data_IF_539014600788
#
_entry.id   IF_539014600788
#
_cell.length_a   1.000
_cell.length_b   1.000
_cell.length_c   1.000
_cell.angle_alpha   90.00
_cell.angle_beta   90.00
_cell.angle_gamma   90.00
#
_symmetry.space_group_name_H-M   'P 1'
#
loop_
_entity.id
_entity.type
_entity.pdbx_description
1 polymer ?
#
# COMPACT_ATOMS: atom_id res chain seq x y z
N UNK A 1 10.77 -12.06 0.89
CA UNK A 1 9.51 -12.20 0.66
C UNK A 1 8.83 -11.23 -0.54
N UNK A 2 9.89 -9.55 -0.04
CA UNK A 2 9.27 -8.64 -0.54
C UNK A 2 10.04 -8.95 -2.33
N UNK A 3 10.75 -9.27 -2.67
CA UNK A 3 11.19 -9.82 -4.22
C UNK A 3 10.20 -10.93 -5.02
N UNK A 4 9.59 -11.59 -4.61
CA UNK A 4 8.38 -12.48 -4.83
C UNK A 4 7.16 -11.60 -4.95
N UNK A 5 7.21 -10.65 -4.19
CA UNK A 5 5.53 -9.77 -4.16
C UNK A 5 6.10 -8.54 -5.15
N UNK A 6 6.97 -8.15 -5.74
CA UNK A 6 7.32 -7.54 -6.59
C UNK A 6 6.99 -7.72 -8.22
N UNK A 7 7.42 -9.16 -7.64
CA UNK A 7 7.76 -10.04 -8.95
C UNK A 7 6.04 -10.28 -9.43
N UNK A 8 4.78 -10.31 -8.05
CA UNK A 8 3.94 -10.53 -8.52
C UNK A 8 2.98 -9.16 -9.16
N UNK A 9 3.18 -8.17 -8.69
CA UNK A 9 2.74 -7.00 -8.70
C UNK A 9 3.12 -6.58 -10.88
N UNK A 10 4.57 -6.95 -10.71
CA UNK A 10 4.94 -6.50 -12.44
C UNK A 10 4.06 -7.64 -12.93
N UNK A 11 3.96 -8.87 -12.66
CA UNK A 11 3.21 -9.83 -13.54
C UNK A 11 1.69 -9.37 -13.76
N UNK A 12 0.87 -9.04 -12.62
CA UNK A 12 -0.14 -8.23 -12.89
C UNK A 12 -0.31 -7.12 -13.50
N UNK A 13 0.92 -6.75 -13.21
CA UNK A 13 0.89 -5.05 -14.54
C UNK A 13 0.73 -5.28 -15.41
N UNK A 14 1.68 -6.12 -16.11
CA UNK A 14 1.78 -7.15 -17.74
C UNK A 14 0.46 -7.46 -17.77
N UNK A 15 -0.36 -8.14 -17.13
CA UNK A 15 -1.78 -8.87 -16.89
C UNK A 15 -2.47 -8.01 -17.68
N UNK A 16 -2.32 -6.65 -16.44
CA UNK A 16 -3.19 -5.62 -17.28
C UNK A 16 -3.15 -4.95 -18.33
N UNK A 17 -1.91 -5.09 -18.84
CA UNK A 17 -1.49 -3.94 -20.13
C UNK A 17 -1.70 -4.82 -21.34
N UNK A 18 -1.60 -6.43 -21.20
CA UNK A 18 -2.05 -7.19 -21.96
C UNK A 18 -3.71 -7.17 -22.70
N UNK A 19 -4.38 -7.12 -21.34
CA UNK A 19 -5.79 -7.31 -21.28
C UNK A 19 -6.49 -6.13 -21.28
N UNK A 20 -5.41 -4.47 -22.10
CA UNK A 20 -6.05 -3.80 -21.53
C UNK A 20 -7.44 -3.37 -22.80
N UNK A 21 -6.90 -4.17 -24.31
CA UNK A 21 -8.07 -3.70 -24.82
C UNK A 21 -9.37 -4.29 -24.86
N UNK A 22 -9.58 -5.16 -23.88
CA UNK A 22 -11.14 -5.99 -23.12
C UNK A 22 -11.73 -5.38 -21.91
N UNK A 23 -10.73 -5.07 -20.79
CA UNK A 23 -11.02 -3.82 -19.92
C UNK A 23 -11.63 -2.70 -19.70
N UNK A 24 -10.58 -2.07 -20.59
CA UNK A 24 -10.79 -0.53 -20.99
C UNK A 24 -12.10 -0.25 -21.17
N UNK A 25 -12.80 -1.20 -22.24
CA UNK A 25 -13.87 -0.61 -22.66
C UNK A 25 -15.27 -0.74 -21.57
N UNK A 26 -15.32 -2.12 -20.98
CA UNK A 26 -16.06 -2.88 -20.20
C UNK A 26 -16.08 -1.46 -18.87
N UNK A 27 -14.98 -1.42 -18.22
CA UNK A 27 -15.00 -0.24 -16.93
C UNK A 27 -13.62 0.15 -17.04
N UNK A 28 -13.45 1.53 -18.06
CA UNK A 28 -12.77 2.22 -18.00
C UNK A 28 -11.86 2.72 -16.62
N UNK A 29 -12.87 3.22 -15.24
CA UNK A 29 -12.53 3.30 -14.07
C UNK A 29 -12.14 2.32 -13.74
N UNK A 30 -12.26 0.70 -13.10
CA UNK A 30 -12.03 0.38 -12.50
C UNK A 30 -10.59 -0.50 -13.19
N UNK A 31 -10.21 -0.51 -14.46
CA UNK A 31 -9.10 -0.69 -15.43
C UNK A 31 -8.33 0.71 -14.93
N UNK A 32 -8.42 2.00 -14.50
CA UNK A 32 -7.67 3.06 -14.19
C UNK A 32 -7.08 2.34 -13.18
N UNK A 33 -8.46 2.08 -12.15
CA UNK A 33 -7.90 2.19 -10.62
C UNK A 33 -7.01 1.58 -10.40
N UNK A 34 -7.03 -0.15 -11.24
CA UNK A 34 -6.50 -1.19 -11.20
C UNK A 34 -4.91 -1.25 -11.47
N UNK A 35 -4.53 -0.33 -12.54
CA UNK A 35 -3.29 -0.19 -12.92
C UNK A 35 -2.49 0.78 -12.06
N UNK A 36 -3.56 2.31 -11.58
CA UNK A 36 -2.78 2.93 -10.44
C UNK A 36 -2.37 2.20 -8.76
N UNK A 37 -3.15 1.47 -8.72
CA UNK A 37 -2.85 0.31 -7.49
C UNK A 37 -1.75 -0.46 -7.49
N UNK A 38 -1.59 -1.05 -8.79
CA UNK A 38 -0.67 -1.84 -8.81
C UNK A 38 0.73 -0.82 -8.98
N UNK A 39 1.01 -0.15 -9.81
CA UNK A 39 1.78 0.83 -10.18
C UNK A 39 1.97 1.45 -8.49
N UNK A 40 1.42 2.03 -8.02
CA UNK A 40 1.47 2.68 -6.56
C UNK A 40 2.48 1.57 -5.68
N UNK A 41 1.79 0.49 -5.44
CA UNK A 41 2.23 -0.62 -4.42
C UNK A 41 3.86 -1.48 -5.17
N UNK A 42 3.63 -1.27 -6.21
CA UNK A 42 5.04 -1.66 -6.87
C UNK A 42 6.27 -0.50 -6.66
N UNK A 43 5.67 0.69 -6.65
CA UNK A 43 7.39 1.79 -6.13
C UNK A 43 7.12 1.81 -4.47
N UNK A 44 5.79 1.30 -3.99
CA UNK A 44 6.31 1.33 -2.42
C UNK A 44 6.99 -0.28 -2.20
N UNK A 45 6.68 -0.87 -3.06
CA UNK A 45 7.71 -2.50 -2.61
C UNK A 45 9.19 -2.03 -2.75
N UNK A 46 9.76 -1.30 -4.34
CA UNK A 46 10.66 -1.28 -4.64
C UNK A 46 11.32 -0.24 -3.45
N UNK A 47 10.64 0.64 -2.91
CA UNK A 47 11.53 1.62 -2.31
C UNK A 47 11.81 0.86 -0.79
N UNK A 48 11.01 -0.13 -0.26
CA UNK A 48 11.33 -0.86 0.92
C UNK A 48 12.66 -1.78 0.24
N UNK A 49 12.50 -2.07 -0.58
CA UNK A 49 13.98 -2.98 -1.36
C UNK A 49 14.88 -2.51 -1.15
N UNK A 50 14.81 -1.34 -1.68
CA UNK A 50 15.70 0.20 -2.02
C UNK A 50 16.82 0.67 -1.03
N UNK A 51 15.72 0.35 0.01
CA UNK A 51 15.94 0.95 1.77
C UNK A 51 16.97 0.16 2.68
N UNK A 52 16.34 -1.30 2.61
CA UNK A 52 16.63 -2.67 3.22
C UNK A 52 18.08 -2.88 2.53
N UNK A 53 18.01 -2.61 0.86
CA UNK A 53 20.00 -2.88 0.70
C UNK A 53 20.25 -1.67 1.04
N UNK A 54 20.40 -0.41 1.10
CA UNK A 54 20.92 0.36 1.62
C UNK A 54 21.80 0.02 2.77
N UNK A 55 20.40 0.24 4.07
CA UNK A 55 21.03 -0.54 5.19
C UNK A 55 21.78 -1.94 4.95
N UNK A 56 21.72 -2.83 4.53
CA UNK A 56 22.70 -3.83 4.18
C UNK A 56 23.99 -3.83 4.17
N UNK A 57 23.81 -2.81 2.88
CA UNK A 57 25.01 -2.61 2.32
C UNK A 57 26.43 -1.59 2.98
N UNK A 58 24.98 -0.61 3.91
CA UNK A 58 26.42 -0.14 5.26
C UNK A 58 26.72 -0.96 6.15
N UNK A 59 25.67 -1.90 6.41
CA UNK A 59 26.62 -2.86 7.69
C UNK A 59 27.33 -3.78 7.02
N UNK A 60 27.02 -4.40 6.25
CA UNK A 60 27.90 -5.18 5.20
C UNK A 60 29.52 -4.23 5.02
N UNK A 61 29.95 -3.45 5.18
CA UNK A 61 30.91 -2.83 5.14
C UNK A 61 31.64 -2.59 6.17
N UNK A 62 30.86 -2.78 7.52
CA UNK A 62 31.92 -2.30 8.83
C UNK A 62 31.81 -4.49 9.31
N UNK A 63 31.03 -5.04 8.92
CA UNK A 63 30.46 -6.55 9.43
C UNK A 63 30.36 -7.14 7.99
N UNK A 64 31.28 -7.77 7.24
CA UNK A 64 31.16 -8.28 6.59
C UNK A 64 29.90 -9.74 6.35
N UNK A 65 30.17 -10.28 7.05
CA UNK A 65 29.44 -11.62 7.01
C UNK A 65 27.92 -11.49 8.01
N UNK A 66 27.61 -10.36 8.80
CA UNK A 66 26.32 -10.22 9.22
C UNK A 66 25.55 -9.52 8.59
N UNK A 67 24.61 -10.83 7.62
CA UNK A 67 23.33 -10.04 7.30
C UNK A 67 22.41 -10.42 8.13
N UNK A 68 21.91 -9.37 8.93
CA UNK A 68 20.68 -8.78 10.02
C UNK A 68 19.53 -9.67 9.08
N UNK A 69 19.15 -10.64 9.94
CA UNK A 69 17.87 -11.37 9.79
C UNK A 69 16.68 -11.03 10.52
N UNK A 70 17.10 -9.78 11.45
CA UNK A 70 15.69 -9.10 11.68
C UNK A 70 15.20 -8.06 10.69
N UNK A 71 13.83 -7.86 10.79
CA UNK A 71 13.27 -7.09 10.03
C UNK A 71 13.57 -5.47 10.00
N UNK A 72 13.95 -4.67 8.90
CA UNK A 72 14.46 -3.33 8.68
C UNK A 72 13.17 -2.25 9.50
N UNK A 73 13.11 -1.87 10.67
CA UNK A 73 11.79 -1.28 11.35
C UNK A 73 12.11 0.36 10.23
N UNK A 74 10.95 0.59 9.29
CA UNK A 74 10.47 0.99 8.63
C UNK A 74 9.22 2.38 8.48
N UNK A 75 8.92 3.57 8.88
CA UNK A 75 10.29 4.52 9.00
C UNK A 75 11.27 3.94 10.22
N UNK A 76 12.32 4.80 9.57
CA UNK A 76 13.85 4.28 10.85
C UNK A 76 13.60 5.79 12.00
N UNK A 77 13.69 5.20 13.50
CA UNK A 77 13.56 5.91 14.44
C UNK A 77 14.46 7.20 14.18
N UNK A 78 15.36 7.57 13.63
CA UNK A 78 16.31 8.51 13.22
C UNK A 78 16.05 9.58 11.99
N UNK A 79 15.04 9.14 11.26
CA UNK A 79 14.23 9.90 10.07
C UNK A 79 13.52 11.40 10.43
N UNK A 80 14.10 12.28 9.08
CA UNK A 80 13.02 13.22 9.44
C UNK A 80 11.81 13.42 9.66
N UNK A 81 10.77 14.02 10.23
CA UNK A 81 9.23 14.01 10.17
C UNK A 81 8.82 14.35 8.79
N UNK A 82 9.40 15.13 7.85
CA UNK A 82 9.31 14.93 6.75
C UNK A 82 9.15 13.41 5.76
N UNK A 83 10.21 13.24 6.22
CA UNK A 83 10.90 12.04 5.66
C UNK A 83 9.86 10.62 6.07
N UNK A 84 9.47 10.50 7.47
CA UNK A 84 8.77 9.70 7.95
C UNK A 84 7.22 9.79 7.40
N UNK A 85 6.62 11.14 7.05
CA UNK A 85 5.51 11.81 6.63
C UNK A 85 4.75 11.11 5.38
N UNK A 86 6.37 11.38 4.84
CA UNK A 86 6.22 10.69 2.63
C UNK A 86 5.78 9.29 2.93
N UNK A 87 6.88 8.32 3.80
CA UNK A 87 6.57 6.95 4.00
C UNK A 87 5.17 6.63 4.11
N UNK A 88 4.69 7.36 5.70
CA UNK A 88 3.20 6.90 5.35
C UNK A 88 2.21 7.47 4.53
N UNK A 89 2.75 8.30 3.59
CA UNK A 89 1.68 9.18 2.94
C UNK A 89 1.56 7.74 1.68
N UNK A 90 3.17 7.64 1.37
CA UNK A 90 3.25 6.28 0.21
C UNK A 90 2.40 5.54 0.25
N UNK A 91 2.24 4.46 2.30
CA UNK A 91 1.56 3.69 2.57
C UNK A 91 0.32 3.62 2.64
N UNK A 92 -0.50 5.11 3.47
CA UNK A 92 -1.89 5.61 2.80
C UNK A 92 -2.29 5.41 1.18
N UNK A 93 -1.59 5.73 0.54
CA UNK A 93 -1.46 5.85 -1.16
C UNK A 93 -2.25 4.48 -1.28
N UNK A 94 -1.52 3.87 -0.98
CA UNK A 94 -1.41 1.96 -1.43
C UNK A 94 -2.56 1.80 -1.04
N UNK A 95 -2.71 1.67 0.76
CA UNK A 95 -4.24 1.17 1.24
C UNK A 95 -5.51 1.76 0.49
N UNK A 96 -5.28 3.20 0.43
CA UNK A 96 -6.69 3.62 0.19
C UNK A 96 -7.20 3.18 -1.64
N UNK A 97 -5.92 3.06 -2.46
CA UNK A 97 -6.32 2.48 -3.71
C UNK A 97 -6.62 0.96 -4.24
N UNK A 98 -5.98 0.37 -3.12
CA UNK A 98 -6.20 -0.93 -2.95
C UNK A 98 -7.67 -1.26 -2.24
N UNK A 99 -8.07 -0.70 -1.49
CA UNK A 99 -9.27 -0.49 -0.69
C UNK A 99 -10.41 0.09 -2.02
N UNK A 100 -10.28 1.84 -2.89
CA UNK A 100 -10.59 1.65 -3.58
C UNK A 100 -11.16 0.73 -4.83
N UNK A 101 -10.09 -0.06 -5.39
CA UNK A 101 -10.36 -0.86 -6.77
C UNK A 101 -11.12 -1.98 -6.22
N UNK A 102 -10.81 -2.14 -4.79
CA UNK A 102 -12.15 -3.38 -4.28
C UNK A 102 -13.92 -3.24 -3.80
N UNK A 103 -13.73 -2.08 -3.19
CA UNK A 103 -14.95 -1.56 -3.37
C UNK A 103 -15.53 -1.39 -4.94
N UNK A 104 -14.87 -0.96 -5.53
CA UNK A 104 -15.16 -0.53 -7.44
C UNK A 104 -15.79 -2.04 -7.65
N UNK A 105 -14.81 -2.84 -7.47
CA UNK A 105 -15.24 -4.51 -8.02
C UNK A 105 -16.23 -4.53 -7.57
N UNK A 106 -16.66 -4.92 -6.15
CA UNK A 106 -18.15 -4.93 -5.95
C UNK A 106 -19.16 -4.69 -6.33
N UNK A 107 -19.17 -3.02 -6.63
CA UNK A 107 -19.92 -2.59 -6.71
C UNK A 107 -20.12 -2.51 -8.46
N UNK A 108 -19.36 -3.02 -9.17
CA UNK A 108 -19.19 -3.65 -10.70
C UNK A 108 -20.22 -5.53 -10.43
N UNK A 109 -20.49 -6.21 -9.19
CA UNK A 109 -21.13 -7.20 -9.30
C UNK A 109 -22.21 -7.30 -8.54
N UNK A 110 -22.20 -6.16 -7.93
CA UNK A 110 -24.22 -6.05 -7.12
C UNK A 110 -24.36 -4.78 -8.18
N UNK A 111 -24.95 -4.67 -9.18
CA UNK A 111 -24.85 -3.37 -9.84
C UNK A 111 -26.69 -2.84 -9.57
N UNK A 112 -27.46 -3.38 -8.75
CA UNK A 112 -28.38 -2.75 -7.87
C UNK A 112 -27.91 -1.26 -7.48
N UNK A 113 -28.85 -0.03 -7.79
CA UNK A 113 -28.87 0.86 -7.82
C UNK A 113 -28.83 1.23 -5.81
N UNK A 114 -29.13 0.37 -4.94
CA UNK A 114 -29.53 0.42 -3.95
C UNK A 114 -28.36 -0.21 -2.97
N UNK A 115 -28.01 -1.23 -4.02
CA UNK A 115 -26.96 -2.10 -3.20
C UNK A 115 -25.31 -1.32 -3.50
N UNK A 116 -25.18 -1.01 -4.86
CA UNK A 116 -24.06 0.12 -4.78
C UNK A 116 -23.77 1.49 -4.16
N UNK A 117 -25.43 2.07 -3.45
CA UNK A 117 -25.57 2.94 -2.95
C UNK A 117 -25.34 2.68 -1.14
N UNK A 118 -25.11 1.45 -0.50
CA UNK A 118 -24.90 0.20 0.45
C UNK A 118 -23.63 1.01 1.05
N UNK A 119 -23.27 -0.11 -0.58
CA UNK A 119 -21.49 -0.43 -0.82
C UNK A 119 -20.76 0.61 -0.44
N UNK A 120 -20.78 1.66 -1.36
CA UNK A 120 -20.11 3.43 -0.97
C UNK A 120 -20.33 3.56 -0.09
N UNK A 121 -21.75 3.97 0.68
CA UNK A 121 -21.93 4.10 2.07
C UNK A 121 -21.13 4.12 3.15
N UNK A 122 -20.79 2.98 3.26
CA UNK A 122 -20.33 1.68 4.13
C UNK A 122 -18.69 1.66 4.01
N UNK A 123 -18.27 1.55 2.82
CA UNK A 123 -16.95 0.85 2.49
C UNK A 123 -16.35 1.81 2.31
N UNK A 124 -16.32 3.24 1.51
CA UNK A 124 -16.10 4.20 1.14
C UNK A 124 -15.55 4.97 2.55
N UNK A 125 -16.47 5.39 3.69
CA UNK A 125 -15.93 5.72 5.13
C UNK A 125 -14.49 5.37 5.91
N UNK A 126 -14.70 3.75 5.62
CA UNK A 126 -13.78 2.85 6.39
C UNK A 126 -12.90 2.66 5.45
N UNK A 127 -12.51 2.97 4.14
CA UNK A 127 -11.68 3.31 3.20
C UNK A 127 -10.68 4.30 3.50
N UNK A 128 -11.10 5.48 3.93
CA UNK A 128 -10.56 6.48 3.99
C UNK A 128 -10.09 6.67 5.70
N UNK A 129 -10.59 6.20 6.19
CA UNK A 129 -10.31 6.09 7.79
C UNK A 129 -9.19 4.53 7.81
N UNK A 130 -9.30 3.54 6.93
CA UNK A 130 -8.29 2.81 7.09
C UNK A 130 -6.66 3.64 6.05
N UNK A 131 -6.80 3.95 5.56
CA UNK A 131 -5.91 4.88 4.76
C UNK A 131 -5.00 5.60 5.77
N UNK A 132 -6.07 6.63 6.13
CA UNK A 132 -5.45 7.28 7.48
C UNK A 132 -4.81 6.94 8.58
N UNK A 133 -5.45 6.14 9.08
CA UNK A 133 -4.26 5.35 10.25
C UNK A 133 -2.98 4.93 10.36
N UNK A 134 -3.17 5.20 8.72
CA UNK A 134 -1.06 5.51 8.68
C UNK A 134 -0.42 6.33 8.92
N UNK A 135 -1.27 7.28 9.41
CA UNK A 135 -0.91 8.79 9.98
C UNK A 135 -0.84 8.81 11.33
N UNK A 136 -0.87 7.87 12.14
CA UNK A 136 -1.33 8.07 13.40
C UNK A 136 -0.15 7.56 14.04
N UNK A 137 1.09 7.04 13.83
CA UNK A 137 1.72 6.76 13.57
C UNK A 137 2.89 7.92 13.97
N UNK A 138 2.57 9.12 13.44
CA UNK A 138 3.62 10.65 13.37
C UNK A 138 2.83 10.87 14.93
N UNK A 139 1.87 10.68 15.54
CA UNK A 139 1.60 11.20 16.63
C UNK A 139 2.35 11.44 18.03
N UNK A 140 2.45 12.10 18.98
CA UNK A 140 3.42 12.44 20.08
C UNK A 140 3.30 11.40 21.03
N UNK A 141 2.01 11.30 21.01
CA UNK A 141 1.24 10.30 22.05
C UNK A 141 1.16 8.90 21.97
N UNK A 142 1.37 8.11 22.96
CA UNK A 142 1.62 6.86 23.13
C UNK A 142 0.59 6.19 22.85
N UNK A 143 -0.93 6.39 23.41
CA UNK A 143 -2.15 5.76 22.85
C UNK A 143 -2.41 5.66 21.86
N UNK A 144 -2.55 7.14 20.96
CA UNK A 144 -2.95 6.89 19.76
C UNK A 144 -2.05 6.29 18.82
N UNK A 145 -0.85 6.04 19.26
CA UNK A 145 0.14 4.85 18.28
C UNK A 145 -0.17 3.64 18.39
N UNK A 146 -0.79 3.14 19.85
CA UNK A 146 -0.62 2.01 19.95
C UNK A 146 -2.71 1.78 19.27
N UNK A 147 -3.25 2.64 19.25
CA UNK A 147 -4.83 2.13 18.48
C UNK A 147 -4.58 2.05 17.50
N UNK A 148 -3.44 2.71 16.89
CA UNK A 148 -3.80 2.72 15.38
C UNK A 148 -3.00 1.41 14.76
N UNK A 149 -1.72 1.18 15.75
CA UNK A 149 -1.36 0.06 15.68
C UNK A 149 -2.54 -1.42 15.61
N UNK A 150 -3.31 -1.35 16.49
CA UNK A 150 -4.23 -1.96 17.06
C UNK A 150 -5.38 -1.82 15.54
N UNK A 151 -5.64 -0.95 14.87
CA UNK A 151 -6.52 -0.84 14.00
C UNK A 151 -5.98 -1.36 13.04
N UNK A 152 -4.72 -0.92 12.53
CA UNK A 152 -3.94 -1.46 11.39
C UNK A 152 -3.40 -3.29 11.28
N UNK A 153 -3.59 -3.99 12.46
CA UNK A 153 -3.31 -5.49 12.84
C UNK A 153 -4.61 -5.89 13.37
N UNK A 154 -5.67 -5.72 13.08
CA UNK A 154 -6.95 -6.36 12.53
C UNK A 154 -7.21 -6.48 10.96
#
# INVERSE_FOLDING_TARGET
>A
MLGSILTFFFCLLVHLLLTSPYHRPLSKLNWSLQVSAVVAAMLSVSARIGLVFQHSHTLGSEWPYMLDYVEVDLPATNWEVAESAAWYMLEAIVVGLVHITNIQFLSLLFPSTVEVRMICGMLVPLAVLASGVNFASLSSDQGTIDLGDAIRNV
#
